data_IF_298396895754
#
_entry.id   IF_298396895754
#
_cell.length_a   1.000
_cell.length_b   1.000
_cell.length_c   1.000
_cell.angle_alpha   90.00
_cell.angle_beta   90.00
_cell.angle_gamma   90.00
#
_symmetry.space_group_name_H-M   'P 1'
#
loop_
_entity.id
_entity.type
_entity.pdbx_description
1 polymer ?
#
# COMPACT_ATOMS: atom_id res chain seq x y z
N UNK A 1 5.18 -32.41 40.95
CA UNK A 1 4.22 -31.29 40.82
C UNK A 1 4.28 -30.71 38.95
N UNK A 2 3.29 -31.07 38.29
CA UNK A 2 3.70 -30.38 37.09
C UNK A 2 3.52 -28.61 37.26
N UNK A 3 4.32 -28.03 36.39
CA UNK A 3 4.43 -26.78 36.22
C UNK A 3 2.78 -26.45 35.64
N UNK A 4 1.94 -25.22 36.26
CA UNK A 4 0.54 -24.80 35.91
C UNK A 4 0.56 -24.10 34.48
N UNK A 5 -0.27 -24.29 33.39
CA UNK A 5 0.03 -23.96 31.74
C UNK A 5 0.18 -22.35 31.97
N UNK A 6 -0.14 -21.57 32.58
CA UNK A 6 0.00 -19.91 32.52
C UNK A 6 1.31 -19.57 32.54
N UNK A 7 1.88 -20.26 33.42
CA UNK A 7 3.59 -19.86 34.18
C UNK A 7 4.00 -20.88 33.03
N UNK A 8 3.36 -22.02 32.35
CA UNK A 8 4.66 -22.74 31.59
C UNK A 8 4.22 -21.64 29.78
N UNK A 9 3.10 -20.96 29.63
CA UNK A 9 3.01 -19.99 28.83
C UNK A 9 3.79 -18.43 29.02
N UNK A 10 4.21 -18.39 30.21
CA UNK A 10 4.86 -17.36 30.29
C UNK A 10 6.56 -17.25 29.90
N UNK A 11 7.15 -18.74 30.54
CA UNK A 11 8.53 -18.89 30.37
C UNK A 11 8.57 -19.12 28.62
N UNK A 12 7.44 -19.40 27.75
CA UNK A 12 7.68 -19.32 26.29
C UNK A 12 7.70 -18.20 25.56
N UNK A 13 6.92 -17.16 26.14
CA UNK A 13 6.85 -16.06 25.86
C UNK A 13 8.65 -15.36 26.18
N UNK A 14 9.46 -15.91 26.99
CA UNK A 14 10.08 -15.34 26.95
C UNK A 14 11.98 -16.19 26.04
N UNK A 15 10.89 -17.06 25.31
CA UNK A 15 11.74 -17.81 24.23
C UNK A 15 11.93 -16.78 22.93
N UNK A 16 13.05 -17.60 22.38
CA UNK A 16 13.08 -16.99 21.18
C UNK A 16 11.91 -17.91 20.37
N UNK A 17 11.63 -17.50 19.05
CA UNK A 17 10.84 -18.80 18.24
C UNK A 17 11.71 -20.18 17.71
N UNK A 18 13.35 -20.01 17.49
CA UNK A 18 13.78 -20.97 16.95
C UNK A 18 14.00 -22.09 18.51
N UNK A 19 13.97 -21.52 20.08
CA UNK A 19 14.01 -22.35 20.92
C UNK A 19 12.10 -23.13 21.05
N UNK A 20 11.13 -22.26 20.62
CA UNK A 20 9.60 -22.70 20.69
C UNK A 20 9.96 -23.79 19.96
N UNK A 21 10.46 -23.81 18.69
CA UNK A 21 10.12 -24.70 17.96
C UNK A 21 10.93 -26.59 18.29
N UNK A 22 11.83 -26.23 18.91
CA UNK A 22 13.16 -26.84 19.70
C UNK A 22 12.04 -27.81 20.58
N UNK A 23 11.26 -26.84 21.47
CA UNK A 23 10.41 -27.69 23.07
C UNK A 23 9.54 -28.33 22.04
N UNK A 24 8.76 -28.07 21.29
CA UNK A 24 7.83 -29.28 20.60
C UNK A 24 8.25 -30.61 20.72
N UNK A 25 9.79 -30.91 20.32
CA UNK A 25 9.88 -31.86 20.52
C UNK A 25 10.15 -32.64 22.09
N UNK A 26 10.26 -31.79 22.95
CA UNK A 26 10.31 -32.48 24.08
C UNK A 26 9.78 -33.10 24.96
N UNK A 27 8.29 -32.92 25.15
CA UNK A 27 6.91 -33.43 25.37
C UNK A 27 5.92 -33.36 24.68
N UNK A 28 4.71 -33.84 24.84
CA UNK A 28 3.31 -33.28 24.90
C UNK A 28 3.14 -31.67 24.87
N UNK A 29 3.34 -31.93 26.53
CA UNK A 29 2.87 -30.82 27.16
C UNK A 29 3.31 -29.44 26.83
N UNK A 30 4.97 -29.46 26.04
CA UNK A 30 5.52 -27.92 26.09
C UNK A 30 5.51 -28.45 24.07
N UNK A 31 4.26 -29.37 23.64
CA UNK A 31 4.23 -29.21 22.54
C UNK A 31 2.86 -28.61 22.31
N UNK A 32 1.94 -29.20 23.36
CA UNK A 32 0.72 -28.09 23.36
C UNK A 32 0.99 -27.04 23.24
N UNK A 33 1.61 -26.33 24.43
CA UNK A 33 2.06 -25.07 24.82
C UNK A 33 2.84 -23.66 23.29
N UNK A 34 3.72 -24.88 22.91
CA UNK A 34 4.35 -23.60 21.89
C UNK A 34 3.39 -24.07 20.12
N UNK A 35 2.01 -25.07 20.52
CA UNK A 35 1.18 -24.24 19.54
C UNK A 35 -0.17 -23.44 19.78
N UNK A 36 0.21 -22.73 21.14
CA UNK A 36 -0.65 -21.93 21.50
C UNK A 36 -0.90 -20.38 20.52
N UNK A 37 -1.51 -20.09 20.16
CA UNK A 37 -1.78 -18.85 19.03
C UNK A 37 -1.55 -17.34 20.02
N UNK A 38 -1.51 -17.50 21.15
CA UNK A 38 -0.92 -16.10 21.22
C UNK A 38 0.59 -15.92 21.56
N UNK A 39 1.79 -16.65 21.75
CA UNK A 39 2.87 -16.77 21.93
C UNK A 39 3.32 -15.88 19.82
N UNK A 40 2.54 -17.03 18.95
CA UNK A 40 2.88 -16.74 17.73
C UNK A 40 2.39 -15.12 17.61
N UNK A 41 1.51 -14.75 18.01
CA UNK A 41 1.00 -13.36 17.86
C UNK A 41 1.92 -11.88 18.53
N UNK A 42 2.37 -12.64 19.66
CA UNK A 42 3.23 -11.90 20.31
C UNK A 42 4.68 -11.71 19.44
N UNK A 43 5.21 -13.56 18.70
CA UNK A 43 6.17 -13.06 17.86
C UNK A 43 6.22 -12.26 16.99
N UNK A 44 5.00 -12.52 16.56
CA UNK A 44 4.74 -11.48 14.90
C UNK A 44 4.71 -9.81 15.54
N UNK A 45 3.60 -10.00 16.91
CA UNK A 45 3.54 -8.27 16.70
C UNK A 45 5.00 -7.52 17.24
N UNK A 46 5.73 -8.55 18.02
CA UNK A 46 7.54 -7.98 18.38
C UNK A 46 8.40 -7.85 16.84
N UNK A 47 8.11 -8.88 16.07
CA UNK A 47 8.74 -9.02 14.46
C UNK A 47 8.43 -7.64 13.98
N UNK A 48 6.72 -7.60 13.47
CA UNK A 48 6.53 -6.30 12.44
C UNK A 48 6.79 -5.10 13.09
N UNK A 49 6.72 -4.86 14.66
CA UNK A 49 7.27 -3.66 15.00
C UNK A 49 8.53 -2.96 14.59
N UNK A 50 9.59 -3.53 13.93
CA UNK A 50 10.35 -3.41 13.34
C UNK A 50 10.33 -2.77 11.94
N UNK A 51 8.98 -2.87 11.44
CA UNK A 51 9.31 -2.35 10.15
C UNK A 51 7.60 -1.23 10.30
N UNK A 52 7.79 -0.20 9.13
CA UNK A 52 6.83 0.75 9.80
C UNK A 52 5.93 0.20 8.70
N UNK A 53 5.98 -0.32 7.61
CA UNK A 53 4.42 -0.71 6.37
C UNK A 53 3.96 -1.91 6.93
N UNK A 54 4.67 -2.75 8.03
CA UNK A 54 4.00 -3.72 8.40
C UNK A 54 2.84 -4.07 9.52
N UNK A 55 1.41 -4.43 9.16
CA UNK A 55 0.24 -3.74 9.92
C UNK A 55 0.56 -4.81 11.69
N UNK A 56 0.76 -4.62 12.49
CA UNK A 56 0.84 -5.24 13.93
C UNK A 56 -0.38 -6.05 13.96
N UNK A 57 -2.05 -5.95 13.51
CA UNK A 57 -2.80 -6.28 12.81
C UNK A 57 -3.07 -6.66 11.45
N UNK A 58 -3.37 -7.91 11.20
CA UNK A 58 -4.65 -8.06 9.72
C UNK A 58 -5.52 -7.46 10.54
N UNK A 59 -6.06 -6.54 9.29
CA UNK A 59 -7.27 -6.40 8.92
C UNK A 59 -8.29 -7.50 8.68
N UNK A 60 -8.93 -8.07 9.63
CA UNK A 60 -9.84 -9.12 9.27
C UNK A 60 -10.62 -9.51 8.62
N UNK A 61 -10.50 -9.38 6.88
CA UNK A 61 -10.89 -9.62 5.77
C UNK A 61 -12.19 -10.60 5.92
N UNK A 62 -13.01 -10.23 6.95
CA UNK A 62 -14.54 -11.15 6.60
C UNK A 62 -15.53 -10.29 7.87
N UNK A 63 -15.87 -9.51 7.73
CA UNK A 63 -17.12 -9.58 9.01
C UNK A 63 -17.97 -10.62 8.75
N UNK A 64 -17.79 -11.79 9.46
CA UNK A 64 -18.91 -13.07 10.20
C UNK A 64 -20.00 -12.02 10.61
N UNK A 65 -21.30 -12.26 9.76
CA UNK A 65 -22.61 -12.00 10.24
C UNK A 65 -22.83 -12.27 11.27
N UNK A 66 -22.22 -12.98 12.61
CA UNK A 66 -22.44 -13.58 13.72
C UNK A 66 -21.95 -12.86 14.77
N UNK A 67 -21.22 -11.79 14.64
CA UNK A 67 -20.30 -10.68 15.36
C UNK A 67 -19.36 -11.81 16.31
N UNK A 68 -19.09 -12.71 16.56
CA UNK A 68 -18.03 -13.17 16.97
C UNK A 68 -16.55 -13.28 16.79
N UNK A 69 -16.05 -12.29 16.79
CA UNK A 69 -14.63 -12.05 16.03
C UNK A 69 -13.75 -13.78 17.08
N UNK A 70 -13.49 -14.72 16.10
CA UNK A 70 -13.11 -15.45 16.46
C UNK A 70 -11.73 -15.22 15.90
N UNK A 71 -10.80 -16.06 16.54
CA UNK A 71 -9.17 -15.70 16.53
C UNK A 71 -8.64 -16.43 15.35
N UNK A 72 -9.53 -16.60 13.96
CA UNK A 72 -8.84 -17.64 13.32
C UNK A 72 -7.69 -17.94 12.60
N UNK A 73 -7.10 -16.60 12.72
CA UNK A 73 -5.94 -15.94 12.01
C UNK A 73 -5.01 -17.35 13.05
N UNK A 74 -4.19 -17.77 12.14
CA UNK A 74 -3.09 -18.73 11.96
C UNK A 74 -1.52 -18.02 12.07
N UNK A 75 -1.22 -17.26 13.53
CA UNK A 75 -0.29 -16.77 13.73
C UNK A 75 1.34 -17.28 13.33
N UNK A 76 1.26 -18.75 14.04
CA UNK A 76 2.54 -19.04 13.43
C UNK A 76 2.48 -18.94 12.06
N UNK A 77 2.12 -19.45 10.77
CA UNK A 77 2.13 -19.22 9.52
C UNK A 77 1.99 -17.89 9.12
N UNK A 78 1.21 -16.66 9.86
CA UNK A 78 1.71 -15.34 9.68
C UNK A 78 3.23 -14.56 9.81
N UNK A 79 3.67 -15.01 11.14
CA UNK A 79 4.97 -14.98 11.50
C UNK A 79 5.89 -15.76 10.34
N UNK A 80 5.80 -16.59 10.24
CA UNK A 80 6.71 -17.49 9.05
C UNK A 80 6.08 -16.64 8.06
N UNK A 81 5.46 -16.72 7.33
CA UNK A 81 5.51 -15.92 6.47
C UNK A 81 6.42 -14.31 6.40
N UNK A 82 6.37 -13.73 7.39
CA UNK A 82 7.03 -12.49 7.36
C UNK A 82 8.49 -12.47 7.83
N UNK A 83 8.84 -13.46 8.12
CA UNK A 83 9.95 -13.81 8.39
C UNK A 83 10.67 -14.49 7.35
N UNK A 84 10.14 -15.05 6.44
CA UNK A 84 10.66 -15.94 5.41
C UNK A 84 10.81 -14.74 4.51
N UNK A 85 9.87 -13.73 4.06
CA UNK A 85 9.79 -12.32 3.19
C UNK A 85 11.30 -11.39 3.49
N UNK A 86 11.22 -11.21 4.86
CA UNK A 86 12.12 -10.25 5.36
C UNK A 86 13.61 -11.06 5.25
N UNK A 87 13.93 -12.46 5.58
CA UNK A 87 15.30 -12.79 5.59
C UNK A 87 15.63 -12.87 3.83
N UNK A 88 14.25 -13.25 3.03
CA UNK A 88 14.71 -13.35 1.40
C UNK A 88 14.52 -11.96 0.93
N UNK A 89 14.30 -10.77 1.06
CA UNK A 89 14.85 -9.38 1.08
C UNK A 89 16.21 -8.84 1.32
N UNK A 90 16.26 -9.35 2.90
CA UNK A 90 17.89 -9.23 3.19
C UNK A 90 19.05 -9.82 2.47
N UNK A 91 18.75 -10.95 2.05
CA UNK A 91 19.98 -11.65 1.04
C UNK A 91 19.61 -11.44 -0.58
N UNK A 92 18.71 -10.59 -0.87
CA UNK A 92 18.40 -10.61 -2.72
C UNK A 92 18.20 -11.57 -3.45
N UNK A 93 17.35 -12.31 -2.91
CA UNK A 93 17.31 -13.97 -3.71
C UNK A 93 15.64 -13.78 -3.78
N UNK A 94 14.81 -13.62 -4.94
CA UNK A 94 13.86 -13.37 -5.15
C UNK A 94 13.11 -14.82 -5.43
N UNK A 95 12.06 -15.60 -5.06
CA UNK A 95 12.06 -16.47 -5.45
C UNK A 95 11.05 -17.12 -6.48
N UNK A 96 10.96 -16.18 -7.48
CA UNK A 96 10.67 -15.98 -8.68
C UNK A 96 11.08 -14.82 -9.55
N UNK A 97 10.97 -15.28 -10.82
CA UNK A 97 11.43 -13.72 -11.29
C UNK A 97 10.71 -14.16 -12.62
N UNK A 98 9.73 -13.06 -13.27
CA UNK A 98 9.28 -12.85 -13.90
C UNK A 98 9.20 -11.90 -14.54
N UNK A 99 9.70 -11.92 -16.42
CA UNK A 99 10.34 -11.10 -17.32
C UNK A 99 9.13 -10.63 -18.54
N UNK A 100 8.71 -9.71 -18.81
CA UNK A 100 7.62 -9.77 -20.06
C UNK A 100 7.90 -8.69 -20.15
N UNK A 101 7.56 -8.08 -22.32
CA UNK A 101 7.91 -7.46 -22.84
C UNK A 101 6.25 -6.67 -22.42
N UNK A 102 6.17 -5.45 -21.66
CA UNK A 102 5.11 -4.65 -21.00
C UNK A 102 4.67 -3.95 -22.15
N UNK A 103 5.69 -3.09 -22.78
CA UNK A 103 5.29 -2.16 -24.20
C UNK A 103 6.51 -2.19 -25.41
N UNK A 104 5.56 -1.64 -26.54
CA UNK A 104 6.65 -1.50 -27.79
C UNK A 104 7.52 -0.52 -27.64
N UNK A 105 6.59 0.61 -26.94
CA UNK A 105 7.64 2.05 -26.61
C UNK A 105 8.38 2.28 -25.54
N UNK A 106 9.25 3.19 -25.00
CA UNK A 106 10.03 2.80 -23.65
C UNK A 106 9.00 3.59 -22.47
N UNK A 107 9.06 2.58 -21.69
CA UNK A 107 8.14 2.88 -20.15
C UNK A 107 8.38 4.35 -19.66
N UNK A 108 7.61 5.46 -19.47
CA UNK A 108 7.86 6.43 -18.59
C UNK A 108 7.39 6.60 -17.04
N UNK A 109 6.35 5.35 -17.21
CA UNK A 109 5.80 5.95 -15.48
C UNK A 109 5.23 4.46 -15.24
N UNK A 110 5.68 4.18 -14.14
CA UNK A 110 4.59 2.65 -13.29
C UNK A 110 4.19 3.29 -11.92
N UNK A 111 3.27 2.58 -11.94
CA UNK A 111 1.84 2.88 -10.66
C UNK A 111 2.02 1.09 -10.19
N UNK A 112 2.65 0.63 -8.99
CA UNK A 112 2.01 -0.82 -8.22
C UNK A 112 0.60 -0.57 -7.19
N UNK A 113 0.34 -0.71 -7.19
CA UNK A 113 -1.40 -0.42 -6.40
C UNK A 113 -1.92 -1.95 -5.83
N UNK A 114 -1.68 -2.46 -4.89
CA UNK A 114 -1.93 -3.76 -4.51
C UNK A 114 -1.73 -4.71 -5.53
N UNK A 115 -2.57 -5.10 -6.11
CA UNK A 115 -2.62 -6.63 -7.42
C UNK A 115 -2.66 -5.88 -8.70
N UNK A 116 -2.68 -4.18 -8.68
CA UNK A 116 -2.80 -3.90 -10.12
C UNK A 116 -1.36 -2.76 -10.54
N UNK A 117 -0.59 -3.66 -11.53
CA UNK A 117 0.63 -2.64 -12.22
C UNK A 117 -0.04 -1.75 -13.26
N UNK A 118 0.25 -0.90 -13.02
CA UNK A 118 -0.17 0.22 -14.34
C UNK A 118 1.42 0.75 -14.63
N UNK A 119 1.50 0.33 -15.86
CA UNK A 119 2.53 1.10 -16.63
C UNK A 119 1.98 1.84 -17.96
N UNK A 120 2.93 2.82 -18.52
CA UNK A 120 2.73 3.84 -19.54
C UNK A 120 3.62 4.30 -19.78
N UNK A 121 3.37 4.88 -21.49
CA UNK A 121 3.86 4.96 -22.11
C UNK A 121 4.11 6.93 -22.95
N UNK A 122 4.63 7.07 -23.60
CA UNK A 122 3.96 8.14 -24.37
C UNK A 122 2.76 8.21 -25.36
N UNK A 123 2.39 7.41 -25.66
CA UNK A 123 1.08 6.80 -26.29
C UNK A 123 -0.24 5.65 -25.68
N UNK A 124 0.20 4.97 -24.60
CA UNK A 124 -0.60 4.33 -24.11
C UNK A 124 -0.43 3.84 -22.53
N UNK A 125 -1.19 3.77 -22.02
CA UNK A 125 -1.67 2.76 -20.70
C UNK A 125 -1.72 1.46 -20.44
N UNK A 126 -0.80 0.80 -20.10
CA UNK A 126 -1.59 -0.70 -19.37
C UNK A 126 -1.72 -0.95 -17.92
N UNK A 127 -3.01 -1.60 -17.56
CA UNK A 127 -3.02 -2.01 -16.60
C UNK A 127 -2.89 -3.63 -16.45
N UNK A 128 -1.92 -4.08 -15.70
CA UNK A 128 -1.87 -5.42 -15.30
C UNK A 128 -2.50 -5.76 -14.10
N UNK A 129 -2.77 -7.14 -14.85
CA UNK A 129 -3.50 -7.75 -13.34
C UNK A 129 -2.10 -8.54 -12.72
N UNK A 130 -2.05 -8.79 -11.45
CA UNK A 130 -1.17 -9.11 -10.43
C UNK A 130 -1.77 -10.05 -9.34
N UNK A 131 -2.96 -10.14 -9.52
CA UNK A 131 -3.83 -11.26 -8.45
C UNK A 131 -3.61 -12.37 -8.51
N UNK A 132 -3.54 -13.02 -9.54
CA UNK A 132 -2.89 -13.83 -10.06
C UNK A 132 -1.71 -14.39 -10.36
N UNK A 133 -0.95 -15.16 -9.40
CA UNK A 133 0.66 -15.56 -9.87
C UNK A 133 0.77 -16.05 -11.02
N UNK A 134 1.85 -15.54 -11.41
CA UNK A 134 2.43 -16.01 -12.75
C UNK A 134 2.97 -17.86 -12.54
N UNK A 135 2.17 -18.48 -12.82
CA UNK A 135 3.28 -20.07 -12.57
C UNK A 135 4.53 -20.50 -13.44
N UNK A 136 4.79 -19.92 -14.66
CA UNK A 136 5.70 -20.11 -15.48
C UNK A 136 6.39 -19.37 -16.06
N UNK A 137 7.33 -19.04 -16.37
CA UNK A 137 8.24 -18.46 -17.38
C UNK A 137 7.87 -18.39 -18.28
N UNK A 138 7.68 -16.76 -18.92
CA UNK A 138 6.71 -16.03 -20.27
C UNK A 138 5.65 -15.97 -19.99
N UNK A 139 5.14 -16.39 -19.50
CA UNK A 139 3.39 -16.25 -19.01
C UNK A 139 3.59 -14.77 -18.62
N UNK A 140 2.28 -13.66 -19.24
CA UNK A 140 2.05 -12.69 -19.47
C UNK A 140 0.77 -12.22 -18.64
N UNK A 141 0.87 -11.52 -17.46
CA UNK A 141 -0.27 -11.10 -16.96
C UNK A 141 -1.64 -10.29 -17.80
N UNK A 142 -2.75 -10.41 -17.17
CA UNK A 142 -3.77 -10.05 -17.99
C UNK A 142 -3.59 -8.67 -18.05
N UNK A 143 -4.20 -7.90 -19.22
CA UNK A 143 -4.00 -6.91 -19.41
C UNK A 143 -5.39 -6.08 -19.72
N UNK A 144 -5.80 -4.58 -19.12
CA UNK A 144 -6.07 -3.74 -20.28
C UNK A 144 -5.24 -2.88 -20.50
N UNK A 145 -5.67 -2.07 -21.95
CA UNK A 145 -4.47 -0.92 -22.78
C UNK A 145 -5.90 -0.15 -23.35
N UNK A 146 -5.45 0.96 -23.32
CA UNK A 146 -5.69 2.63 -23.71
C UNK A 146 -4.79 3.27 -24.26
N UNK A 147 -5.15 3.65 -25.46
CA UNK A 147 -4.39 4.55 -26.53
C UNK A 147 -4.59 6.09 -25.82
N UNK A 148 -3.51 6.98 -25.76
CA UNK A 148 -3.55 8.29 -25.59
C UNK A 148 -3.91 8.90 -26.76
N UNK A 149 -4.95 10.08 -26.58
CA UNK A 149 -4.28 11.03 -27.95
C UNK A 149 -3.18 11.88 -28.26
N UNK A 150 -2.72 11.85 -27.33
CA UNK A 150 -1.68 13.06 -27.17
C UNK A 150 -0.34 12.81 -26.64
N UNK A 151 0.59 12.75 -27.41
CA UNK A 151 1.46 12.76 -26.89
C UNK A 151 2.23 13.14 -25.42
N UNK A 152 2.59 12.23 -24.40
CA UNK A 152 3.14 12.65 -23.00
C UNK A 152 4.18 13.25 -22.92
N UNK A 153 4.79 14.30 -22.40
CA UNK A 153 6.55 14.89 -22.31
C UNK A 153 6.82 14.61 -20.81
N UNK A 154 5.74 14.61 -19.89
CA UNK A 154 5.62 14.32 -18.13
C UNK A 154 4.58 13.45 -18.25
N UNK A 155 4.46 11.89 -17.58
CA UNK A 155 3.17 11.16 -16.85
C UNK A 155 3.66 11.02 -15.64
N UNK A 156 3.36 11.89 -14.40
CA UNK A 156 2.87 11.63 -12.97
C UNK A 156 1.15 10.68 -13.03
N UNK A 157 1.61 9.64 -12.75
CA UNK A 157 0.24 8.66 -12.58
C UNK A 157 0.43 8.76 -10.79
N UNK A 158 -0.93 9.14 -10.15
CA UNK A 158 -1.01 9.03 -8.58
C UNK A 158 -2.13 8.36 -8.78
N UNK A 159 -2.40 7.17 -6.93
CA UNK A 159 -3.64 6.31 -6.64
C UNK A 159 -4.21 7.30 -5.73
N UNK A 160 -5.79 6.80 -5.94
CA UNK A 160 -6.42 7.37 -4.51
C UNK A 160 -7.80 6.40 -4.82
N UNK A 161 -7.98 5.31 -3.99
CA UNK A 161 -8.80 4.45 -3.66
C UNK A 161 -9.27 3.67 -5.23
N UNK A 162 -8.56 3.63 -6.36
CA UNK A 162 -9.26 2.85 -7.22
C UNK A 162 -9.36 3.97 -8.69
N UNK A 163 -8.82 4.71 -8.41
CA UNK A 163 -8.92 5.92 -9.37
C UNK A 163 -7.37 6.25 -9.63
N UNK A 164 -6.98 6.29 -11.09
CA UNK A 164 -5.63 7.02 -11.43
C UNK A 164 -5.98 8.12 -12.10
N UNK A 165 -4.87 9.40 -11.41
CA UNK A 165 -4.63 10.18 -11.98
C UNK A 165 -3.23 10.41 -13.05
N UNK A 166 -3.57 10.64 -14.30
CA UNK A 166 -2.65 10.93 -15.08
C UNK A 166 -2.44 12.06 -15.75
N UNK A 167 -1.24 13.23 -15.84
CA UNK A 167 -1.23 14.33 -15.44
C UNK A 167 -1.00 14.79 -16.78
N UNK A 168 -1.34 15.69 -17.64
CA UNK A 168 -0.75 15.99 -18.91
C UNK A 168 0.27 17.87 -18.57
N UNK A 169 1.18 17.15 -18.49
CA UNK A 169 2.35 19.23 -17.92
C UNK A 169 2.31 19.88 -19.12
N UNK A 170 2.10 19.96 -19.96
CA UNK A 170 2.08 20.86 -21.32
C UNK A 170 0.54 21.77 -21.28
N UNK A 171 -0.36 20.84 -20.63
CA UNK A 171 -1.72 21.41 -20.95
C UNK A 171 -2.48 22.02 -19.43
N UNK A 172 -1.76 21.28 -18.39
CA UNK A 172 -2.06 21.61 -16.94
C UNK A 172 -3.61 20.76 -16.97
N UNK A 173 -3.73 19.58 -17.96
CA UNK A 173 -4.98 19.02 -17.49
C UNK A 173 -4.09 17.93 -16.46
N UNK A 174 -5.47 17.17 -15.81
CA UNK A 174 -4.92 16.32 -15.11
C UNK A 174 -6.44 15.33 -15.41
N UNK A 175 -5.94 13.98 -16.24
CA UNK A 175 -7.09 13.16 -16.64
C UNK A 175 -7.29 11.90 -15.57
N UNK A 176 -8.53 11.80 -14.92
CA UNK A 176 -9.04 10.92 -13.86
C UNK A 176 -8.84 9.56 -14.67
N UNK A 177 -8.80 8.35 -14.75
CA UNK A 177 -8.98 6.96 -14.99
C UNK A 177 -9.39 5.68 -13.78
N UNK A 178 -10.25 5.43 -14.24
CA UNK A 178 -10.24 3.85 -13.71
C UNK A 178 -9.66 3.00 -13.18
N UNK A 179 -9.04 2.72 -12.38
CA UNK A 179 -7.60 1.81 -12.03
C UNK A 179 -7.68 0.62 -12.91
N UNK A 180 -8.93 0.10 -12.36
CA UNK A 180 -8.88 -1.43 -13.67
C UNK A 180 -9.18 -1.09 -14.66
N UNK A 181 -10.68 -0.54 -14.89
CA UNK A 181 -11.06 -0.83 -16.35
C UNK A 181 -10.14 0.36 -17.67
N UNK A 182 -9.68 1.50 -16.67
CA UNK A 182 -9.29 2.58 -17.76
C UNK A 182 -10.03 3.42 -18.15
N UNK A 183 -11.20 3.28 -17.85
CA UNK A 183 -12.35 4.37 -18.32
C UNK A 183 -12.12 5.43 -17.80
N UNK A 184 -12.46 6.94 -18.63
CA UNK A 184 -12.10 8.12 -18.18
C UNK A 184 -13.19 8.33 -17.58
N UNK A 185 -12.84 8.86 -16.51
CA UNK A 185 -13.56 9.58 -15.25
C UNK A 185 -13.84 10.88 -15.42
N UNK A 186 -13.27 11.51 -15.65
CA UNK A 186 -13.04 13.23 -15.96
C UNK A 186 -11.83 13.73 -16.26
N UNK A 187 -11.46 15.53 -16.68
CA UNK A 187 -10.24 16.30 -16.48
C UNK A 187 -10.71 16.96 -15.38
N UNK A 188 -9.50 17.30 -14.54
CA UNK A 188 -9.62 18.75 -13.69
C UNK A 188 -8.27 19.79 -14.63
N UNK A 189 -8.83 21.09 -14.54
CA UNK A 189 -8.16 21.84 -15.19
C UNK A 189 -6.98 22.52 -14.52
N UNK A 190 -6.10 22.80 -13.83
CA UNK A 190 -5.00 23.10 -13.32
C UNK A 190 -4.51 24.80 -13.87
N UNK A 191 -5.08 25.45 -15.31
CA UNK A 191 -4.99 26.26 -15.54
C UNK A 191 -3.52 26.76 -16.12
N UNK A 192 -2.79 26.18 -15.34
CA UNK A 192 -0.83 26.16 -15.93
C UNK A 192 -0.20 25.17 -16.05
N UNK A 193 0.53 25.06 -17.13
CA UNK A 193 1.66 23.68 -16.91
C UNK A 193 1.99 23.17 -15.57
N UNK A 194 1.82 21.68 -15.50
CA UNK A 194 1.96 21.08 -14.28
C UNK A 194 2.94 20.33 -14.65
N UNK A 195 4.63 20.57 -13.28
CA UNK A 195 5.70 19.93 -13.37
C UNK A 195 5.52 18.56 -12.79
N UNK A 196 5.13 18.70 -11.46
CA UNK A 196 4.67 17.46 -11.06
C UNK A 196 3.51 17.38 -10.27
N UNK A 197 2.83 15.92 -10.62
CA UNK A 197 1.79 15.16 -9.10
C UNK A 197 1.88 14.51 -8.36
N UNK A 198 1.75 14.47 -6.97
CA UNK A 198 1.93 13.83 -5.82
C UNK A 198 0.34 13.48 -4.98
N UNK A 199 0.14 12.16 -4.94
CA UNK A 199 -0.53 11.64 -3.85
C UNK A 199 -0.18 12.07 -2.42
N UNK A 200 -0.71 12.79 -1.16
CA UNK A 200 -0.55 13.02 -0.06
C UNK A 200 -1.28 12.16 0.35
N UNK A 201 -0.29 10.79 1.23
CA UNK A 201 -1.39 9.90 1.75
C UNK A 201 -1.15 10.32 3.81
N UNK A 202 -2.20 11.59 3.82
CA UNK A 202 -2.44 11.37 5.14
C UNK A 202 -3.97 10.89 5.29
N UNK A 203 -4.58 10.90 6.57
CA UNK A 203 -5.50 10.21 7.25
C UNK A 203 -6.50 10.56 6.22
N UNK A 204 -6.77 11.52 5.32
CA UNK A 204 -7.56 11.59 3.82
C UNK A 204 -6.56 11.81 2.74
N UNK A 205 -7.15 10.86 2.03
CA UNK A 205 -5.80 10.87 0.55
C UNK A 205 -6.42 12.38 -0.21
N UNK A 206 -4.96 13.25 -0.33
CA UNK A 206 -5.25 14.19 -0.99
C UNK A 206 -4.12 14.22 -2.49
N UNK A 207 -4.51 15.04 -3.60
CA UNK A 207 -3.63 15.07 -4.69
C UNK A 207 -3.61 16.23 -4.48
N UNK A 208 -1.96 16.51 -4.28
CA UNK A 208 -0.84 17.71 -4.75
C UNK A 208 -0.48 17.90 -5.89
N UNK A 209 -0.50 19.05 -6.48
CA UNK A 209 -0.62 19.54 -7.69
C UNK A 209 0.79 20.28 -7.56
N UNK A 210 1.80 20.17 -8.48
CA UNK A 210 3.15 21.54 -8.09
C UNK A 210 2.77 21.98 -9.74
N UNK A 211 2.57 23.46 -9.86
CA UNK A 211 3.25 24.03 -11.09
C UNK A 211 4.57 24.60 -11.22
N UNK A 212 4.93 24.58 -12.67
CA UNK A 212 6.31 25.36 -12.97
C UNK A 212 6.45 26.34 -12.86
N UNK A 213 5.21 26.81 -12.32
CA UNK A 213 4.91 28.51 -11.79
C UNK A 213 5.14 28.84 -10.34
N UNK A 214 5.55 27.37 -9.69
CA UNK A 214 5.37 27.60 -8.29
C UNK A 214 3.89 27.65 -7.46
N UNK A 215 2.95 27.31 -8.17
CA UNK A 215 1.51 26.58 -7.41
C UNK A 215 1.56 25.60 -7.29
N UNK A 216 0.85 25.27 -5.79
CA UNK A 216 0.57 24.38 -4.90
C UNK A 216 -0.35 24.70 -5.01
N UNK A 217 -1.37 23.23 -5.66
CA UNK A 217 -2.83 23.07 -5.35
C UNK A 217 -2.97 21.76 -4.89
N UNK A 218 -3.97 21.90 -3.82
CA UNK A 218 -3.89 20.35 -3.36
C UNK A 218 -5.75 20.21 -3.13
N UNK A 219 -5.74 19.05 -3.87
CA UNK A 219 -7.75 18.66 -4.11
C UNK A 219 -7.80 17.30 -3.46
N UNK A 220 -9.06 17.76 -2.98
CA UNK A 220 -9.96 16.51 -3.02
C UNK A 220 -10.00 15.51 -4.08
N UNK A 221 -9.76 14.73 -3.82
CA UNK A 221 -9.96 13.70 -5.08
C UNK A 221 -11.67 13.03 -5.23
N UNK A 222 -12.48 12.96 -4.47
CA UNK A 222 -13.79 12.57 -4.56
C UNK A 222 -14.85 13.52 -4.89
N UNK A 223 -14.42 14.56 -4.95
CA UNK A 223 -15.84 16.13 -5.84
C UNK A 223 -14.51 17.16 -6.63
N UNK A 224 -12.94 16.57 -6.64
CA UNK A 224 -12.23 17.41 -7.64
C UNK A 224 -12.29 18.97 -6.64
N UNK A 225 -12.73 19.46 -5.47
CA UNK A 225 -12.59 20.88 -4.87
C UNK A 225 -11.10 20.94 -4.71
N UNK A 226 -10.56 22.59 -4.86
CA UNK A 226 -9.40 23.06 -4.49
C UNK A 226 -9.67 22.83 -2.93
N UNK A 227 -8.76 22.44 -2.58
CA UNK A 227 -8.88 22.14 -0.80
C UNK A 227 -8.06 23.27 -0.37
N UNK A 228 -6.61 23.93 -1.09
CA UNK A 228 -5.69 24.31 -0.54
C UNK A 228 -4.73 24.91 -2.28
N UNK A 229 -4.56 26.04 -2.04
CA UNK A 229 -3.45 26.64 -3.08
C UNK A 229 -2.53 27.85 -2.32
N UNK A 230 -1.23 27.46 -2.87
CA UNK A 230 -0.09 28.18 -2.36
C UNK A 230 0.61 28.45 -3.52
N UNK A 231 0.92 30.08 -3.62
CA UNK A 231 1.88 30.59 -4.66
C UNK A 231 3.08 31.59 -3.97
N UNK A 232 4.25 30.43 -3.96
CA UNK A 232 5.61 31.40 -3.84
C UNK A 232 5.19 32.37 -2.69
N UNK A 233 4.86 31.83 -1.42
CA UNK A 233 5.35 32.26 -0.58
C UNK A 233 3.82 33.51 0.14
N UNK A 234 2.88 33.61 -0.64
CA UNK A 234 1.43 33.97 -0.51
C UNK A 234 0.64 32.80 -0.51
N UNK A 235 0.07 32.57 0.79
CA UNK A 235 -1.00 31.76 0.81
C UNK A 235 -2.06 32.50 0.64
N UNK A 236 -2.83 32.24 -0.70
CA UNK A 236 -4.32 32.10 -1.40
C UNK A 236 -4.99 31.34 0.02
N UNK A 237 -4.96 32.17 0.93
CA UNK A 237 -6.49 30.53 1.62
C UNK A 237 -8.12 31.11 1.29
N UNK A 238 -8.22 29.92 0.30
CA UNK A 238 -9.70 30.31 0.90
C UNK A 238 -10.04 29.47 1.24
N UNK A 239 -10.09 29.77 2.64
CA UNK A 239 -10.95 28.88 3.72
C UNK A 239 -12.29 28.40 3.69
N UNK A 240 -12.57 27.10 3.88
CA UNK A 240 -13.87 26.26 4.14
C UNK A 240 -13.34 25.62 5.53
N UNK A 241 -13.45 25.75 6.36
CA UNK A 241 -13.50 25.18 7.66
C UNK A 241 -13.76 23.59 7.67
N UNK A 242 -12.73 22.94 8.03
CA UNK A 242 -12.94 21.66 9.09
C UNK A 242 -12.01 21.47 10.45
N UNK A 243 -13.01 22.11 11.07
CA UNK A 243 -12.27 22.02 12.85
C UNK A 243 -11.41 20.89 13.21
N UNK A 244 -10.29 20.36 13.57
CA UNK A 244 -9.84 19.36 14.41
C UNK A 244 -10.01 19.35 15.61
N UNK A 245 -11.05 18.80 16.44
CA UNK A 245 -11.20 18.59 17.98
C UNK A 245 -10.18 17.89 18.22
N UNK A 246 -9.26 18.71 19.04
CA UNK A 246 -8.77 18.32 20.86
C UNK A 246 -7.74 16.71 20.38
N UNK A 247 -6.72 17.97 20.15
CA UNK A 247 -5.51 17.58 21.08
C UNK A 247 -4.76 18.35 21.56
N UNK A 248 -5.25 19.22 22.92
CA UNK A 248 -4.30 19.85 23.51
C UNK A 248 -2.93 19.25 24.17
N UNK A 249 -1.91 19.95 23.87
CA UNK A 249 -0.42 20.13 24.69
C UNK A 249 0.46 20.77 24.51
N UNK A 250 0.34 21.46 26.00
CA UNK A 250 1.81 22.38 26.44
C UNK A 250 1.86 22.91 27.77
N UNK A 251 1.61 22.45 28.31
CA UNK A 251 3.46 22.27 29.77
C UNK A 251 3.91 24.14 29.87
N UNK A 252 3.47 23.93 31.01
CA UNK A 252 4.54 25.66 32.05
C UNK A 252 2.97 26.85 31.89
#
# INVERSE_FOLDING_TARGET
MSLPYELLLRVFYLLTPRDVCKCRRVCTAWRDISCDPSIWRNFYARFARTFVDVPLMPVATAENEDGYQQDTIDWEERYTFLRTRETKWRKGRPQYTHVWKAHAFPIRCLVLSDHTLVTATDFTLRAWDLSVPLQHAGEVPGFVEREMERVLQYLNVARNRGTLFVTFAVVGLIHMYDLKTLDHKGILNISEPISFVTVANDLDEYIVVVTFGGLVKVFDPSDGTVLFMMHNGFTAVRTTYIYPSYVQFHLN
#
